data_IF_330266821589
#
_entry.id   IF_330266821589
#
_cell.length_a   1.000
_cell.length_b   1.000
_cell.length_c   1.000
_cell.angle_alpha   90.00
_cell.angle_beta   90.00
_cell.angle_gamma   90.00
#
_symmetry.space_group_name_H-M   'P 1'
#
loop_
_entity.id
_entity.type
_entity.pdbx_description
1 polymer ?
#
# COMPACT_ATOMS: atom_id res chain seq x y z
N UNK A 1 -18.17 -3.94 4.85
CA UNK A 1 -17.39 -5.18 4.79
C UNK A 1 -15.85 -5.05 5.63
N UNK A 2 -15.09 -3.89 5.46
CA UNK A 2 -13.91 -3.42 6.52
C UNK A 2 -14.24 -4.52 7.99
N UNK A 3 -15.31 -3.89 8.61
CA UNK A 3 -15.77 -4.39 10.03
C UNK A 3 -15.53 -5.57 10.18
N UNK A 4 -16.00 -6.59 9.43
CA UNK A 4 -15.95 -7.94 9.57
C UNK A 4 -14.34 -8.53 9.42
N UNK A 5 -13.16 -7.69 8.59
CA UNK A 5 -11.94 -8.43 8.88
C UNK A 5 -11.01 -8.19 10.20
N UNK A 6 -11.24 -7.10 10.64
CA UNK A 6 -10.45 -6.49 11.86
C UNK A 6 -11.52 -7.87 13.24
N UNK A 7 -12.55 -7.73 13.56
CA UNK A 7 -12.74 -8.59 14.13
C UNK A 7 -12.28 -10.41 13.94
N UNK A 8 -12.08 -10.88 12.52
CA UNK A 8 -11.54 -11.95 12.12
C UNK A 8 -9.90 -12.28 12.86
N UNK A 9 -8.96 -11.48 12.95
CA UNK A 9 -8.01 -11.16 13.57
C UNK A 9 -7.59 -11.95 14.85
N UNK A 10 -8.56 -12.49 15.37
CA UNK A 10 -8.09 -13.31 16.17
C UNK A 10 -8.79 -14.71 15.91
N UNK A 11 -9.13 -15.52 15.19
CA UNK A 11 -9.76 -16.60 14.83
C UNK A 11 -8.98 -17.07 13.43
N UNK A 12 -8.23 -18.02 13.43
CA UNK A 12 -7.60 -18.11 12.12
C UNK A 12 -7.28 -17.90 10.78
N UNK A 13 -6.13 -17.08 10.42
CA UNK A 13 -5.78 -16.29 9.64
C UNK A 13 -5.85 -17.33 8.22
N UNK A 14 -6.55 -17.18 6.90
CA UNK A 14 -7.03 -18.44 6.23
C UNK A 14 -5.04 -17.90 5.94
N UNK A 15 -4.82 -18.98 5.25
CA UNK A 15 -3.74 -18.92 4.53
C UNK A 15 -3.23 -18.15 3.17
N UNK A 16 -1.91 -17.20 3.28
CA UNK A 16 -2.28 -16.66 1.97
C UNK A 16 -1.98 -18.02 1.10
N UNK A 17 -2.86 -17.47 -0.04
CA UNK A 17 -2.64 -17.99 -1.63
C UNK A 17 -1.59 -17.32 -1.96
N UNK A 18 -0.56 -17.24 -1.82
CA UNK A 18 0.82 -16.83 -2.71
C UNK A 18 0.85 -17.42 -4.19
N UNK A 19 1.02 -16.61 -4.94
CA UNK A 19 1.47 -16.97 -6.49
C UNK A 19 2.13 -15.88 -6.77
N UNK A 20 2.57 -15.82 -7.90
CA UNK A 20 3.53 -14.70 -8.88
C UNK A 20 2.98 -13.88 -8.91
N UNK A 21 3.05 -12.48 -8.42
CA UNK A 21 2.34 -10.99 -8.67
C UNK A 21 2.84 -10.10 -9.65
N UNK A 22 2.79 -9.59 -10.61
CA UNK A 22 3.16 -9.37 -11.58
C UNK A 22 3.06 -7.50 -11.17
N UNK A 23 3.99 -6.28 -10.43
CA UNK A 23 3.30 -4.95 -9.81
C UNK A 23 2.87 -3.97 -11.29
N UNK A 24 4.05 -4.46 -11.97
CA UNK A 24 3.60 -3.16 -13.08
C UNK A 24 1.91 -3.29 -13.61
N UNK A 25 1.95 -4.59 -13.95
CA UNK A 25 0.20 -4.42 -14.23
C UNK A 25 -0.76 -4.91 -13.17
N UNK A 26 -0.52 -4.78 -11.90
CA UNK A 26 -0.95 -4.91 -10.53
C UNK A 26 -1.49 -3.45 -10.77
N UNK A 27 -0.52 -2.69 -10.27
CA UNK A 27 -0.84 -1.20 -10.19
C UNK A 27 -1.40 -0.16 -11.45
N UNK A 28 -0.87 -0.63 -12.96
CA UNK A 28 -2.07 -0.15 -13.95
C UNK A 28 -3.53 -0.63 -13.74
N UNK A 29 -4.04 -1.78 -13.64
CA UNK A 29 -5.24 -2.06 -13.18
C UNK A 29 -5.90 -0.77 -12.02
N UNK A 30 -5.56 -0.80 -10.55
CA UNK A 30 -5.68 -0.40 -9.68
C UNK A 30 -5.82 1.17 -9.89
N UNK A 31 -4.96 2.03 -10.65
CA UNK A 31 -4.89 2.98 -11.43
C UNK A 31 -5.88 3.57 -11.99
N UNK A 32 -6.38 2.53 -12.83
CA UNK A 32 -7.63 2.54 -14.21
C UNK A 32 -8.91 2.28 -13.35
N UNK A 33 -8.73 1.66 -12.12
CA UNK A 33 -10.48 1.64 -11.23
C UNK A 33 -10.02 3.08 -10.24
N UNK A 34 -8.76 3.52 -10.51
CA UNK A 34 -8.62 4.85 -9.30
C UNK A 34 -9.44 6.20 -10.25
N UNK A 35 -9.03 5.88 -11.62
CA UNK A 35 -9.56 6.45 -12.55
C UNK A 35 -10.75 8.03 -12.26
N UNK A 36 -11.38 7.73 -11.80
CA UNK A 36 -12.89 8.31 -11.60
C UNK A 36 -12.44 9.60 -10.43
N UNK A 37 -11.62 9.25 -9.71
CA UNK A 37 -11.56 9.48 -8.50
C UNK A 37 -10.06 10.83 -8.38
N UNK A 38 -9.13 10.21 -9.17
CA UNK A 38 -8.20 10.88 -10.02
C UNK A 38 -8.60 11.93 -10.72
N UNK A 39 -9.35 11.89 -11.63
CA UNK A 39 -9.82 13.05 -12.64
C UNK A 39 -10.39 13.93 -11.54
N UNK A 40 -11.12 13.63 -10.73
CA UNK A 40 -12.37 14.42 -10.07
C UNK A 40 -11.49 15.57 -9.39
N UNK A 41 -9.94 15.28 -9.27
CA UNK A 41 -9.01 15.96 -8.41
C UNK A 41 -7.90 16.60 -9.17
N UNK A 42 -8.11 16.26 -10.36
CA UNK A 42 -6.93 16.42 -11.59
C UNK A 42 -5.43 15.97 -11.08
N UNK A 43 -5.95 14.74 -10.56
CA UNK A 43 -4.71 14.18 -10.24
C UNK A 43 -4.11 12.72 -11.35
N UNK A 44 -3.26 12.44 -11.20
CA UNK A 44 -2.22 11.42 -12.19
C UNK A 44 -1.50 10.35 -11.24
N UNK A 45 -1.93 9.24 -11.53
CA UNK A 45 -0.49 8.09 -10.92
C UNK A 45 0.61 7.77 -12.06
N UNK A 46 1.56 8.62 -12.07
CA UNK A 46 2.43 7.77 -12.94
C UNK A 46 3.22 6.49 -12.12
N UNK A 47 3.23 4.98 -13.03
CA UNK A 47 3.60 3.77 -13.11
C UNK A 47 5.14 3.78 -13.74
N UNK A 48 6.38 3.80 -12.74
CA UNK A 48 7.31 3.63 -12.87
C UNK A 48 8.16 2.39 -12.60
N UNK A 49 6.87 1.46 -12.56
CA UNK A 49 7.40 -0.32 -12.21
C UNK A 49 8.03 -0.78 -13.38
N UNK A 50 9.18 -1.29 -13.46
CA UNK A 50 9.56 -1.61 -14.52
C UNK A 50 8.44 -3.30 -14.88
N UNK A 51 8.56 -4.10 -15.72
CA UNK A 51 7.25 -4.77 -16.19
C UNK A 51 8.00 -6.46 -15.51
N UNK A 52 9.05 -6.17 -15.49
CA UNK A 52 9.83 -7.76 -15.28
C UNK A 52 9.96 -7.89 -13.32
N UNK A 53 9.66 -6.93 -12.56
CA UNK A 53 9.74 -6.65 -11.08
C UNK A 53 8.16 -7.29 -10.71
N UNK A 54 8.20 -8.71 -10.08
CA UNK A 54 7.30 -9.09 -9.53
C UNK A 54 7.79 -9.81 -8.06
N UNK A 55 6.69 -10.35 -7.37
CA UNK A 55 6.64 -10.40 -6.02
C UNK A 55 5.56 -11.68 -6.00
N UNK A 56 5.97 -12.86 -4.64
CA UNK A 56 5.66 -13.74 -4.69
C UNK A 56 4.58 -13.57 -3.34
N UNK A 57 3.32 -13.54 -3.93
CA UNK A 57 2.18 -13.14 -2.36
C UNK A 57 0.95 -13.29 -2.72
N UNK A 58 -0.41 -13.02 -1.84
CA UNK A 58 -1.13 -13.26 -1.97
C UNK A 58 -1.93 -11.65 -3.21
N UNK A 59 -2.28 -12.01 -4.18
CA UNK A 59 -2.79 -11.00 -5.02
C UNK A 59 -4.09 -10.40 -4.76
N UNK A 60 -4.87 -10.61 -4.36
CA UNK A 60 -5.72 -10.27 -4.05
C UNK A 60 -5.67 -9.08 -2.32
N UNK A 61 -4.91 -9.57 -1.11
CA UNK A 61 -4.51 -8.85 -0.28
C UNK A 61 -3.42 -7.97 -1.11
N UNK A 62 -2.70 -7.88 -1.65
CA UNK A 62 -1.45 -7.05 -2.20
C UNK A 62 -2.12 -6.34 -2.97
N UNK A 63 -3.13 -6.57 -4.02
CA UNK A 63 -3.98 -5.27 -4.42
C UNK A 63 -4.91 -4.28 -3.48
N UNK A 64 -5.21 -5.00 -2.43
CA UNK A 64 -6.03 -4.47 -1.00
C UNK A 64 -5.02 -3.29 -0.52
N UNK A 65 -3.61 -3.75 -0.87
CA UNK A 65 -2.41 -3.00 0.39
C UNK A 65 -2.57 -1.85 -0.72
N UNK A 66 -2.22 -2.36 -1.83
CA UNK A 66 -1.88 -0.56 -3.03
C UNK A 66 -3.06 0.25 -2.95
N UNK A 67 -4.35 -0.61 -3.18
CA UNK A 67 -5.20 0.22 -3.40
C UNK A 67 -5.45 1.15 -1.88
N UNK A 68 -5.25 0.76 -0.85
CA UNK A 68 -4.97 1.17 0.60
C UNK A 68 -4.35 2.61 0.53
N UNK A 69 -3.05 2.33 -0.46
CA UNK A 69 -1.95 3.60 0.35
C UNK A 69 -2.81 4.40 -0.99
N UNK A 70 -2.61 4.39 -2.06
CA UNK A 70 -3.27 4.97 -3.24
C UNK A 70 -4.29 6.02 -2.85
N UNK A 71 -5.12 5.40 -2.72
CA UNK A 71 -6.68 6.58 -2.10
C UNK A 71 -6.31 7.39 -1.14
N UNK A 72 -5.68 7.05 -0.03
CA UNK A 72 -4.57 7.66 0.70
C UNK A 72 -3.58 8.66 0.28
N UNK A 73 -2.64 8.54 -1.10
CA UNK A 73 -2.21 9.10 -1.58
C UNK A 73 -2.93 10.52 -2.56
N UNK A 74 -4.01 9.59 -3.10
CA UNK A 74 -5.11 10.84 -3.65
C UNK A 74 -5.96 12.09 -2.37
N UNK A 75 -5.61 11.32 -1.45
CA UNK A 75 -7.00 12.43 -0.15
C UNK A 75 -5.72 13.23 0.26
N UNK A 76 -4.49 12.79 0.54
CA UNK A 76 -3.82 14.07 1.15
C UNK A 76 -2.48 14.99 0.17
N UNK A 77 -2.69 14.39 -1.14
CA UNK A 77 -1.76 15.41 -1.92
C UNK A 77 -2.23 16.40 -2.32
N UNK A 78 -1.95 17.04 -2.87
CA UNK A 78 -1.85 18.38 -3.33
C UNK A 78 -3.11 18.33 -4.37
N UNK A 79 -4.25 19.24 -5.19
CA UNK A 79 -4.67 19.06 -6.26
C UNK A 79 -3.68 19.68 -7.09
N UNK A 80 -4.10 18.47 -8.46
CA UNK A 80 -3.32 18.36 -9.64
C UNK A 80 -1.64 18.09 -9.54
N UNK A 81 -1.58 17.61 -8.46
CA UNK A 81 -0.41 16.63 -8.34
C UNK A 81 -0.07 15.13 -9.29
N UNK A 82 0.82 14.77 -9.08
CA UNK A 82 1.27 13.24 -9.42
C UNK A 82 1.36 12.72 -8.13
N UNK A 83 0.92 11.41 -8.50
CA UNK A 83 1.32 10.03 -7.27
C UNK A 83 2.25 9.49 -8.39
N UNK A 84 3.35 9.18 -7.33
CA UNK A 84 4.74 8.33 -8.18
C UNK A 84 4.49 6.54 -7.81
N UNK A 85 4.28 5.77 -8.22
CA UNK A 85 4.74 4.34 -8.00
C UNK A 85 6.08 3.96 -8.42
N UNK A 86 6.83 3.66 -8.07
CA UNK A 86 8.10 2.83 -8.31
C UNK A 86 8.27 1.60 -7.69
N UNK A 87 8.94 0.80 -7.84
CA UNK A 87 9.44 -0.66 -7.73
C UNK A 87 11.12 -0.97 -7.79
N UNK A 88 11.74 -1.78 -6.82
CA UNK A 88 13.10 -2.63 -7.38
C UNK A 88 13.55 -3.42 -6.17
N UNK A 89 14.21 -4.27 -6.88
CA UNK A 89 14.61 -5.43 -6.53
C UNK A 89 15.96 -5.57 -5.84
N UNK A 90 16.04 -5.99 -4.13
CA UNK A 90 17.80 -5.84 -3.12
C UNK A 90 17.46 -6.72 -3.16
N UNK A 91 18.59 -7.87 -3.16
CA UNK A 91 19.04 -9.13 -2.81
C UNK A 91 17.65 -10.04 -2.18
N UNK A 92 17.39 -9.35 -0.84
CA UNK A 92 16.42 -10.37 -0.43
C UNK A 92 14.76 -10.06 -0.16
N UNK A 93 14.62 -8.32 -0.82
CA UNK A 93 13.78 -7.72 -0.67
C UNK A 93 13.48 -7.11 -1.81
N UNK A 94 12.34 -6.87 -2.21
CA UNK A 94 11.38 -6.10 -3.08
C UNK A 94 10.81 -4.94 -2.89
N UNK A 95 11.31 -3.51 -3.14
CA UNK A 95 10.89 -3.02 -2.59
C UNK A 95 10.02 -1.56 -3.34
N UNK A 96 8.85 -1.21 -2.97
CA UNK A 96 7.85 -0.45 -3.36
C UNK A 96 7.59 0.72 -2.58
N UNK A 97 7.39 1.37 -3.50
CA UNK A 97 7.74 3.17 -3.02
C UNK A 97 6.37 3.87 -3.36
N UNK A 98 5.46 4.63 -2.99
CA UNK A 98 4.55 5.67 -3.43
C UNK A 98 4.64 7.13 -2.53
N UNK A 99 5.25 7.60 -3.92
CA UNK A 99 5.18 9.32 -3.69
C UNK A 99 4.58 10.08 -3.78
N UNK A 100 3.76 11.54 -3.18
CA UNK A 100 3.30 12.16 -3.64
C UNK A 100 3.31 13.52 -2.85
N UNK A 101 3.10 14.32 -4.04
CA UNK A 101 3.00 15.73 -3.01
C UNK A 101 2.37 16.07 -1.75
N UNK A 102 2.72 16.71 -0.39
CA UNK A 102 2.06 16.87 0.49
C UNK A 102 2.70 16.32 1.64
N UNK A 103 2.46 16.45 3.06
CA UNK A 103 3.19 16.58 4.17
C UNK A 103 1.92 15.70 5.24
N UNK A 104 2.85 15.15 6.20
CA UNK A 104 1.49 14.36 6.90
C UNK A 104 2.88 15.35 8.43
N UNK A 105 1.90 15.37 9.36
CA UNK A 105 2.44 16.12 10.25
C UNK A 105 3.29 15.12 11.08
N UNK A 106 4.46 15.17 11.98
CA UNK A 106 5.59 14.68 12.45
C UNK A 106 4.75 13.71 13.64
N UNK A 107 3.67 14.57 14.60
CA UNK A 107 2.78 13.49 15.49
C UNK A 107 1.90 13.01 14.72
N UNK A 108 1.37 12.34 13.66
CA UNK A 108 1.21 11.53 13.03
C UNK A 108 1.88 10.31 12.34
N UNK A 109 3.23 10.69 12.15
CA UNK A 109 3.69 9.87 11.68
C UNK A 109 4.02 8.28 12.55
N UNK A 110 4.06 8.20 13.55
CA UNK A 110 4.06 7.21 14.29
C UNK A 110 2.78 6.22 14.53
N UNK A 111 1.33 7.17 14.22
CA UNK A 111 0.22 6.88 14.63
C UNK A 111 -0.61 6.44 12.84
N UNK A 112 -0.32 6.88 12.00
CA UNK A 112 -1.16 6.70 11.41
C UNK A 112 -1.07 5.19 10.56
N UNK A 113 -0.51 3.92 11.01
CA UNK A 113 -0.99 2.93 10.82
C UNK A 113 -1.74 2.07 11.83
N UNK A 114 -2.03 3.28 12.60
CA UNK A 114 -3.40 2.87 13.68
C UNK A 114 -4.48 2.54 13.56
N UNK A 115 -5.50 1.74 14.16
CA UNK A 115 -6.79 1.58 13.96
C UNK A 115 -7.70 2.73 14.42
N UNK A 116 -8.18 3.38 13.33
CA UNK A 116 -9.20 4.38 13.71
C UNK A 116 -8.22 5.68 13.45
N UNK A 117 -7.19 5.75 12.68
CA UNK A 117 -6.48 6.88 12.69
C UNK A 117 -6.86 8.16 11.83
N UNK A 118 -6.89 9.16 11.83
CA UNK A 118 -7.37 9.61 10.84
C UNK A 118 -6.40 11.37 10.80
N UNK A 119 -5.75 11.92 9.37
CA UNK A 119 -5.38 13.36 9.60
C UNK A 119 -6.13 13.91 9.34
N UNK A 120 -7.17 15.37 10.00
CA UNK A 120 -7.71 16.21 10.48
C UNK A 120 -7.98 16.99 9.08
N UNK A 121 -7.25 16.46 7.72
CA UNK A 121 -7.12 17.66 7.07
C UNK A 121 -7.35 17.41 5.36
N UNK A 122 -8.32 15.76 5.15
CA UNK A 122 -8.86 15.63 4.57
C UNK A 122 -9.58 16.28 3.90
N UNK A 123 -9.73 17.00 2.76
CA UNK A 123 -9.81 17.96 1.78
C UNK A 123 -11.32 17.45 0.92
N UNK A 124 -11.56 16.20 0.96
CA UNK A 124 -12.84 15.76 0.29
C UNK A 124 -13.25 14.85 1.03
N UNK A 125 -13.72 15.11 2.29
CA UNK A 125 -14.52 14.51 3.51
C UNK A 125 -15.92 13.85 3.21
N UNK A 126 -16.51 13.79 2.37
CA UNK A 126 -18.26 13.29 1.68
C UNK A 126 -17.88 11.73 1.72
N UNK A 127 -16.57 11.37 1.66
CA UNK A 127 -16.10 9.38 1.26
C UNK A 127 -15.16 9.75 1.98
N UNK A 128 -15.25 9.82 3.37
CA UNK A 128 -14.60 9.84 4.81
C UNK A 128 -13.84 8.42 5.28
N UNK A 129 -12.87 8.08 4.72
CA UNK A 129 -12.04 6.78 5.19
C UNK A 129 -12.47 6.67 6.28
N UNK A 130 -12.55 4.72 6.94
CA UNK A 130 -12.93 4.02 8.22
C UNK A 130 -12.09 4.53 9.03
N UNK A 131 -10.63 4.91 8.46
CA UNK A 131 -9.23 5.17 9.11
C UNK A 131 -8.70 4.07 9.40
N UNK A 132 -9.52 2.83 8.76
CA UNK A 132 -8.76 1.21 8.66
C UNK A 132 -7.67 0.57 7.92
N UNK A 133 -7.62 1.23 6.56
CA UNK A 133 -7.07 1.12 5.40
C UNK A 133 -5.63 0.89 5.38
N UNK A 134 -4.94 1.42 6.09
CA UNK A 134 -3.80 1.68 6.46
C UNK A 134 -3.50 0.62 7.81
N UNK A 135 -3.86 0.58 8.82
CA UNK A 135 -3.74 -0.54 9.82
C UNK A 135 -4.38 -2.15 8.78
N UNK A 136 -5.02 -2.33 8.05
CA UNK A 136 -5.10 -2.88 6.98
C UNK A 136 -3.85 -3.64 6.60
N UNK A 137 -3.66 -2.74 5.10
CA UNK A 137 -2.34 -2.68 4.36
C UNK A 137 -1.45 -2.98 5.44
N UNK A 138 -0.41 -2.52 6.88
CA UNK A 138 0.42 -3.42 7.51
C UNK A 138 0.09 -4.62 7.95
N UNK A 139 -1.18 -4.68 8.25
CA UNK A 139 -1.17 -6.52 8.71
C UNK A 139 -1.22 -7.27 7.49
N UNK A 140 -1.38 -7.06 6.24
CA UNK A 140 -1.22 -7.84 5.27
C UNK A 140 0.23 -7.78 5.11
N UNK A 141 0.35 -6.79 5.10
CA UNK A 141 2.36 -6.77 4.44
C UNK A 141 3.30 -7.71 5.70
N UNK A 142 2.74 -7.06 6.93
CA UNK A 142 3.10 -8.34 7.78
C UNK A 142 2.71 -9.65 7.99
N UNK A 143 1.86 -10.00 7.35
CA UNK A 143 1.52 -11.43 7.17
C UNK A 143 2.25 -12.19 5.53
N UNK A 144 2.63 -11.04 4.71
CA UNK A 144 3.85 -11.64 3.54
C UNK A 144 5.02 -11.80 4.32
N UNK A 145 5.41 -11.39 5.58
CA UNK A 145 6.83 -11.19 6.46
C UNK A 145 7.67 -10.11 5.74
N UNK A 146 6.83 -9.00 5.43
CA UNK A 146 7.20 -8.00 4.64
C UNK A 146 6.69 -6.86 5.96
N UNK A 147 7.62 -5.07 5.62
CA UNK A 147 7.31 -4.12 6.43
C UNK A 147 6.87 -2.64 5.34
N UNK A 148 5.74 -2.13 6.15
CA UNK A 148 5.42 -1.19 5.73
C UNK A 148 5.94 0.39 6.58
N UNK A 149 6.29 1.34 5.67
CA UNK A 149 6.57 2.69 6.50
C UNK A 149 6.46 3.32 6.19
N UNK A 150 6.43 4.94 6.56
CA UNK A 150 6.18 6.04 6.15
C UNK A 150 7.26 7.25 6.10
N UNK A 151 7.73 8.03 5.05
CA UNK A 151 8.36 9.18 5.62
C UNK A 151 7.63 10.40 5.07
N UNK A 152 7.69 11.62 5.58
CA UNK A 152 7.23 12.95 5.21
C UNK A 152 7.68 13.94 5.95
N UNK A 153 8.54 14.49 4.49
CA UNK A 153 9.36 15.95 5.08
C UNK A 153 9.26 16.88 3.29
N UNK A 154 9.46 18.46 4.12
CA UNK A 154 9.70 18.87 2.65
C UNK A 154 8.21 19.15 1.87
N UNK A 155 7.50 18.89 2.33
CA UNK A 155 6.00 18.49 1.20
C UNK A 155 5.92 17.77 0.33
N UNK A 156 6.79 16.48 0.87
CA UNK A 156 6.39 15.27 0.27
C UNK A 156 6.31 14.17 1.35
N UNK A 157 5.51 12.99 0.63
CA UNK A 157 5.34 11.60 1.65
C UNK A 157 5.78 10.81 0.94
N UNK A 158 6.39 9.62 1.31
CA UNK A 158 6.65 8.41 0.33
C UNK A 158 5.96 7.08 1.20
N UNK A 159 5.41 6.42 1.37
CA UNK A 159 4.98 5.07 1.88
C UNK A 159 5.85 4.32 0.86
N UNK A 160 6.44 3.18 1.79
CA UNK A 160 7.75 2.22 1.76
C UNK A 160 6.84 0.75 2.01
N UNK A 161 6.64 0.14 1.28
CA UNK A 161 6.30 -1.64 1.27
C UNK A 161 7.76 -2.19 0.86
N UNK A 162 7.68 -3.00 1.78
CA UNK A 162 9.34 -4.08 1.27
C UNK A 162 8.57 -5.24 1.95
N UNK A 163 8.37 -6.25 0.71
CA UNK A 163 8.09 -7.52 0.73
C UNK A 163 9.38 -8.55 0.05
N UNK A 164 9.63 -9.85 1.06
CA UNK A 164 10.54 -10.42 0.65
C UNK A 164 10.57 -11.15 -0.81
N UNK A 165 11.72 -10.97 -1.42
CA UNK A 165 11.82 -11.22 -2.86
C UNK A 165 11.36 -13.10 -3.14
N UNK A 166 11.43 -13.64 -4.36
CA UNK A 166 10.65 -14.91 -4.77
C UNK A 166 11.60 -15.64 -4.17
N UNK A 167 12.89 -15.52 -4.18
CA UNK A 167 13.79 -16.49 -3.69
C UNK A 167 14.25 -16.81 -2.38
N UNK A 168 13.84 -15.69 -1.49
CA UNK A 168 13.86 -16.15 -0.35
C UNK A 168 12.00 -16.71 0.40
N UNK A 169 11.48 -16.37 -0.05
CA UNK A 169 9.89 -16.87 0.32
C UNK A 169 9.77 -18.56 -0.08
N UNK A 170 10.58 -19.23 -0.98
CA UNK A 170 10.62 -20.45 -1.32
C UNK A 170 11.40 -21.44 -0.60
N UNK A 171 12.24 -20.75 0.11
CA UNK A 171 13.46 -21.24 0.86
C UNK A 171 13.22 -21.24 2.48
N UNK A 172 12.09 -20.13 2.79
CA UNK A 172 11.45 -20.41 4.07
C UNK A 172 10.22 -21.41 4.09
N UNK A 173 9.55 -21.49 2.60
CA UNK A 173 8.65 -22.41 2.89
C UNK A 173 9.17 -24.03 2.88
N UNK A 174 10.11 -23.69 2.11
CA UNK A 174 10.85 -25.22 2.32
C UNK A 174 11.81 -26.16 3.62
N UNK A 175 11.66 -24.91 4.71
CA UNK A 175 12.73 -25.00 5.63
C UNK A 175 11.84 -25.20 7.26
N UNK A 176 10.17 -25.09 6.86
CA UNK A 176 9.35 -24.91 8.03
C UNK A 176 8.88 -26.67 7.95
N UNK A 177 8.90 -27.65 9.12
CA UNK A 177 9.18 -28.88 9.36
C UNK A 177 7.43 -29.13 9.53
#
# INVERSE_FOLDING_TARGET
NEFFEITRSHSEALPLQKTKVDLYYMIAQISDELYPQLNACGKIIENHVDEDISVYGDSDKLARVFNNILKNAISYSEENSVIKVSARELSEWTVIQFENDGEIPEDKLNVIFDKFCRLSNARLSETGGSGLGLAIAKNIIVMHGGQIKVESSNGHTAFIVEIPSEFNSRVRSAVSP
#
